data_IF_828959305661
#
_entry.id   IF_828959305661
#
_cell.length_a   1.000
_cell.length_b   1.000
_cell.length_c   1.000
_cell.angle_alpha   90.00
_cell.angle_beta   90.00
_cell.angle_gamma   90.00
#
_symmetry.space_group_name_H-M   'P 1'
#
loop_
_entity.id
_entity.type
_entity.pdbx_description
1 polymer ?
#
# COMPACT_ATOMS: atom_id res chain seq x y z
N UNK A 1 27.17 -2.28 -22.65
CA UNK A 1 26.99 -2.20 -21.16
C UNK A 1 27.95 -1.18 -20.51
N UNK A 2 28.35 0.10 -20.57
CA UNK A 2 30.07 0.93 -19.52
C UNK A 2 29.99 0.75 -18.27
N UNK A 3 31.16 0.36 -17.85
CA UNK A 3 31.36 -0.27 -16.65
C UNK A 3 30.35 1.08 -15.99
N UNK A 4 30.18 2.04 -15.93
CA UNK A 4 28.88 3.64 -15.31
C UNK A 4 27.76 2.78 -15.12
N UNK A 5 27.26 2.31 -16.44
CA UNK A 5 25.97 1.90 -16.40
C UNK A 5 25.38 0.56 -15.15
N UNK A 6 26.31 -0.09 -15.64
CA UNK A 6 26.48 -1.81 -14.81
C UNK A 6 26.52 -0.98 -13.28
N UNK A 7 26.79 -0.09 -12.76
CA UNK A 7 27.05 0.09 -11.25
C UNK A 7 25.84 0.84 -11.06
N UNK A 8 25.60 1.57 -12.03
CA UNK A 8 23.95 2.17 -11.47
C UNK A 8 22.88 1.31 -10.83
N UNK A 9 23.10 -0.06 -12.35
CA UNK A 9 21.87 -0.90 -12.18
C UNK A 9 22.02 -1.74 -10.99
N UNK A 10 23.60 -1.83 -10.48
CA UNK A 10 23.48 -2.67 -9.24
C UNK A 10 23.48 -1.53 -7.85
N UNK A 11 22.99 -0.14 -7.81
CA UNK A 11 22.99 0.94 -6.74
C UNK A 11 21.63 0.53 -6.67
N UNK A 12 20.71 0.38 -8.03
CA UNK A 12 19.11 0.55 -7.67
C UNK A 12 18.56 -1.27 -7.69
N UNK A 13 18.79 -2.07 -7.04
CA UNK A 13 18.89 -3.34 -6.88
C UNK A 13 18.61 -3.23 -5.06
N UNK A 14 18.53 -2.21 -5.11
CA UNK A 14 17.94 -1.45 -3.03
C UNK A 14 16.77 -1.89 -3.33
N UNK A 15 15.79 -1.36 -4.47
CA UNK A 15 14.36 -1.30 -4.73
C UNK A 15 13.90 -2.44 -4.85
N UNK A 16 14.35 -3.52 -5.29
CA UNK A 16 14.06 -5.00 -5.16
C UNK A 16 14.04 -5.19 -3.75
N UNK A 17 15.15 -5.11 -2.98
CA UNK A 17 15.21 -5.57 -1.62
C UNK A 17 14.26 -5.08 -0.69
N UNK A 18 14.14 -3.90 -1.11
CA UNK A 18 12.95 -2.84 -0.34
C UNK A 18 11.51 -3.55 -0.37
N UNK A 19 11.70 -3.85 -1.69
CA UNK A 19 10.14 -4.63 -2.26
C UNK A 19 10.02 -5.83 -1.55
N UNK A 20 11.02 -6.65 -1.56
CA UNK A 20 11.03 -8.24 -0.83
C UNK A 20 10.95 -8.14 0.71
N UNK A 21 11.27 -6.94 1.39
CA UNK A 21 11.19 -6.74 2.53
C UNK A 21 10.03 -6.57 3.32
N UNK A 22 9.08 -5.74 2.26
CA UNK A 22 8.11 -5.24 2.54
C UNK A 22 6.93 -6.37 2.39
N UNK A 23 7.19 -7.26 1.33
CA UNK A 23 6.46 -8.16 0.38
C UNK A 23 6.68 -9.24 2.39
N UNK A 24 7.70 -9.39 2.76
CA UNK A 24 7.61 -10.13 3.51
C UNK A 24 7.18 -9.61 4.73
N UNK A 25 8.12 -8.77 5.43
CA UNK A 25 7.62 -8.03 6.74
C UNK A 25 6.03 -7.78 7.28
N UNK A 26 5.63 -6.34 6.50
CA UNK A 26 4.99 -5.87 6.43
C UNK A 26 3.20 -6.63 5.44
N UNK A 27 3.53 -7.47 4.28
CA UNK A 27 2.32 -8.03 3.61
C UNK A 27 2.47 -9.49 3.80
N UNK A 28 3.60 -10.11 5.07
CA UNK A 28 3.42 -11.51 5.32
C UNK A 28 3.05 -12.21 4.52
N UNK A 29 3.96 -12.47 3.14
CA UNK A 29 4.21 -13.11 2.09
C UNK A 29 4.62 -14.50 2.31
N UNK A 30 3.84 -15.30 2.54
CA UNK A 30 4.12 -16.81 3.22
C UNK A 30 3.66 -17.71 3.00
N UNK A 31 3.58 -18.04 1.66
CA UNK A 31 2.85 -19.02 0.62
C UNK A 31 3.23 -20.79 1.30
N UNK A 32 4.17 -21.05 2.08
CA UNK A 32 4.75 -22.28 2.68
C UNK A 32 3.60 -22.82 3.64
N UNK A 33 2.61 -21.64 4.02
CA UNK A 33 1.37 -22.00 5.21
C UNK A 33 0.31 -22.84 4.37
N UNK A 34 0.15 -22.56 2.76
CA UNK A 34 -0.62 -23.28 2.65
C UNK A 34 -0.12 -24.27 1.58
N UNK A 35 -1.59 -25.39 1.36
CA UNK A 35 -1.14 -26.80 0.91
C UNK A 35 -1.74 -27.01 -0.49
N UNK A 36 -3.13 -25.96 -0.85
CA UNK A 36 -3.59 -26.32 -2.01
C UNK A 36 -3.29 -25.25 -3.18
N UNK A 37 -2.86 -25.52 -4.64
CA UNK A 37 -2.61 -24.49 -5.88
C UNK A 37 -3.42 -23.18 -5.46
N UNK A 38 -4.68 -23.44 -5.22
CA UNK A 38 -5.54 -22.23 -5.41
C UNK A 38 -5.34 -21.23 -4.17
N UNK A 39 -4.88 -21.30 -2.97
CA UNK A 39 -4.90 -21.02 -2.04
C UNK A 39 -3.34 -19.75 -2.12
N UNK A 40 -2.19 -20.55 -2.39
CA UNK A 40 -1.18 -20.47 -3.16
C UNK A 40 -1.48 -19.11 -3.41
N UNK A 41 -1.90 -19.78 -5.18
CA UNK A 41 -2.16 -18.42 -6.10
C UNK A 41 -2.91 -17.07 -5.50
N UNK A 42 -3.98 -17.82 -5.12
CA UNK A 42 -5.02 -16.01 -3.92
C UNK A 42 -3.96 -15.39 -3.30
N UNK A 43 -2.66 -15.75 -2.07
CA UNK A 43 -2.14 -15.38 -1.68
C UNK A 43 -0.67 -14.03 -2.30
N UNK A 44 -0.17 -15.02 -3.35
CA UNK A 44 0.81 -14.38 -4.12
C UNK A 44 0.15 -13.14 -4.33
N UNK A 45 -1.47 -13.43 -5.11
CA UNK A 45 -1.88 -12.24 -5.86
C UNK A 45 -2.57 -11.25 -5.01
N UNK A 46 -2.68 -11.31 -3.65
CA UNK A 46 -3.24 -10.36 -2.63
C UNK A 46 -1.86 -9.51 -2.73
N UNK A 47 -1.04 -10.40 -1.97
CA UNK A 47 0.15 -9.70 -1.68
C UNK A 47 1.00 -8.97 -2.99
N UNK A 48 0.76 -9.13 -4.19
CA UNK A 48 1.35 -8.44 -5.23
C UNK A 48 0.66 -7.25 -5.45
N UNK A 49 -0.91 -7.44 -5.32
CA UNK A 49 -1.85 -6.23 -5.37
C UNK A 49 -1.86 -5.27 -4.42
N UNK A 50 -1.38 -5.81 -2.84
CA UNK A 50 -0.86 -5.08 -2.27
C UNK A 50 0.15 -4.47 -1.94
N UNK A 51 1.15 -5.13 -2.25
CA UNK A 51 3.00 -4.09 -2.88
C UNK A 51 2.64 -3.33 -3.95
N UNK A 52 1.83 -3.51 -5.00
CA UNK A 52 1.93 -2.41 -6.09
C UNK A 52 1.04 -1.09 -5.51
N UNK A 53 -0.17 -1.59 -4.60
CA UNK A 53 -0.66 -0.47 -4.03
C UNK A 53 0.17 0.40 -2.80
N UNK A 54 0.68 -0.20 -2.28
CA UNK A 54 1.98 0.64 -0.94
C UNK A 54 2.93 0.83 -1.89
N UNK A 55 3.53 0.79 -2.92
CA UNK A 55 4.34 1.15 -3.65
C UNK A 55 3.93 2.54 -4.32
N UNK A 56 2.54 2.51 -4.92
CA UNK A 56 1.77 3.67 -5.31
C UNK A 56 1.81 5.13 -4.39
N UNK A 57 1.20 4.53 -3.30
CA UNK A 57 0.77 4.76 -2.07
C UNK A 57 2.29 5.77 -1.66
N UNK A 58 3.14 5.35 -1.66
CA UNK A 58 4.29 5.79 -1.53
C UNK A 58 5.04 6.63 -1.96
N UNK A 59 5.14 6.20 -3.53
CA UNK A 59 5.74 6.84 -4.58
C UNK A 59 5.01 8.65 -4.54
N UNK A 60 3.33 8.18 -4.70
CA UNK A 60 2.36 9.66 -4.35
C UNK A 60 2.52 10.60 -3.08
N UNK A 61 2.55 10.11 -2.16
CA UNK A 61 2.80 10.67 -1.20
C UNK A 61 4.43 11.11 -0.39
N UNK A 62 5.03 10.79 -1.23
CA UNK A 62 6.87 10.96 -0.62
C UNK A 62 6.99 10.53 0.91
N UNK A 63 6.00 9.60 1.44
CA UNK A 63 5.99 8.45 2.96
C UNK A 63 6.45 7.70 3.19
N UNK A 64 7.18 6.94 4.06
CA UNK A 64 6.99 5.62 4.10
C UNK A 64 5.80 5.18 4.23
N UNK A 65 5.70 3.77 3.88
CA UNK A 65 3.97 3.23 4.04
C UNK A 65 3.86 2.79 5.29
N UNK A 66 4.56 2.49 6.18
CA UNK A 66 3.97 2.28 7.96
C UNK A 66 3.28 3.83 7.92
N UNK A 67 4.28 5.03 7.86
CA UNK A 67 3.83 6.16 8.03
C UNK A 67 2.33 6.43 7.56
N UNK A 68 2.20 6.57 6.28
CA UNK A 68 0.86 6.52 5.53
C UNK A 68 -0.19 5.49 6.27
N UNK A 69 -0.06 4.35 6.74
CA UNK A 69 -0.67 3.40 7.10
C UNK A 69 -1.08 4.25 8.68
N UNK A 70 -0.09 4.42 9.26
CA UNK A 70 -0.39 5.25 10.51
C UNK A 70 -1.42 6.21 10.77
N UNK A 71 -1.58 6.85 9.95
CA UNK A 71 -1.81 8.21 9.79
C UNK A 71 -3.82 7.80 9.05
N UNK A 72 -3.46 6.95 8.10
CA UNK A 72 -4.59 6.21 7.67
C UNK A 72 -5.78 5.82 8.66
N UNK A 73 -4.92 4.34 9.17
CA UNK A 73 -5.73 3.24 10.06
C UNK A 73 -6.85 3.85 11.12
N UNK A 74 -5.90 5.26 11.40
CA UNK A 74 -7.63 5.39 12.69
C UNK A 74 -8.64 5.72 11.73
N UNK A 75 -8.60 6.19 10.64
CA UNK A 75 -9.90 6.95 10.08
C UNK A 75 -11.40 5.82 9.70
N UNK A 76 -12.29 6.04 10.94
CA UNK A 76 -13.02 5.00 10.21
C UNK A 76 -14.98 5.60 9.88
N UNK A 77 -15.59 5.21 9.15
CA UNK A 77 -16.74 5.94 9.52
C UNK A 77 -17.80 4.75 10.20
N UNK A 78 -18.41 5.64 10.97
CA UNK A 78 -19.63 5.53 11.75
C UNK A 78 -20.85 5.37 11.47
N UNK A 79 -21.43 4.15 11.58
CA UNK A 79 -22.95 3.26 11.18
C UNK A 79 -23.69 3.87 12.72
N UNK A 80 -24.71 5.09 12.74
CA UNK A 80 -25.71 4.73 13.64
C UNK A 80 -27.00 4.45 12.91
N UNK A 81 -27.31 3.44 13.92
CA UNK A 81 -29.27 3.24 13.45
C UNK A 81 -29.88 3.82 14.98
N UNK A 82 -31.16 4.89 14.42
CA UNK A 82 -31.86 5.02 15.41
C UNK A 82 -33.22 4.96 14.71
N UNK A 83 -34.08 4.70 15.11
CA UNK A 83 -35.68 4.57 15.11
C UNK A 83 -36.39 3.56 13.52
N UNK A 84 -34.98 2.58 13.26
CA UNK A 84 -34.93 1.99 11.79
C UNK A 84 -34.28 2.59 10.86
N UNK A 85 -33.80 3.55 10.88
CA UNK A 85 -32.83 4.04 9.86
C UNK A 85 -31.30 4.18 10.22
N UNK A 86 -30.63 4.18 9.15
CA UNK A 86 -28.79 4.18 9.45
C UNK A 86 -28.62 5.29 8.67
N UNK A 87 -28.14 5.75 9.17
CA UNK A 87 -27.00 7.07 9.26
C UNK A 87 -25.41 6.50 9.06
N UNK A 88 -24.37 7.07 7.73
CA UNK A 88 -23.35 7.00 8.11
C UNK A 88 -22.74 7.84 8.27
N UNK A 89 -21.64 8.39 8.95
CA UNK A 89 -20.83 9.78 9.21
C UNK A 89 -19.57 9.29 8.72
N UNK A 90 -18.96 10.10 7.99
CA UNK A 90 -17.37 9.74 7.71
C UNK A 90 -16.52 10.05 8.74
N UNK A 91 -15.35 9.49 8.94
CA UNK A 91 -14.25 9.97 9.28
C UNK A 91 -13.94 11.75 9.29
N UNK A 92 -13.49 12.39 10.18
CA UNK A 92 -13.24 14.30 10.45
C UNK A 92 -11.92 13.72 9.78
N UNK A 93 -11.44 14.78 9.00
CA UNK A 93 -10.06 14.94 8.32
C UNK A 93 -9.92 15.92 8.58
N UNK A 94 -8.55 15.89 9.30
CA UNK A 94 -7.44 17.32 9.35
C UNK A 94 -7.08 17.74 7.42
N UNK A 95 -6.73 18.75 7.71
CA UNK A 95 -5.71 19.11 6.12
C UNK A 95 -5.24 18.80 5.78
N UNK A 96 -3.78 18.14 6.52
CA UNK A 96 -2.94 17.14 6.23
C UNK A 96 -3.28 15.86 5.94
N UNK A 97 -4.41 15.28 6.43
CA UNK A 97 -4.86 14.20 6.27
C UNK A 97 -5.45 14.10 4.75
N UNK A 98 -6.49 15.05 4.50
CA UNK A 98 -7.07 15.12 3.13
C UNK A 98 -6.34 15.38 2.01
N UNK A 99 -5.49 15.99 2.06
CA UNK A 99 -3.67 16.12 1.16
C UNK A 99 -3.14 14.70 1.07
N UNK A 100 -3.25 14.09 2.38
CA UNK A 100 -2.49 13.14 2.06
C UNK A 100 -3.41 12.26 0.57
N UNK A 101 -5.01 11.83 1.37
CA UNK A 101 -5.19 11.23 0.79
C UNK A 101 -5.81 11.97 -1.02
N UNK A 102 -5.47 13.00 -1.16
CA UNK A 102 -5.73 13.79 -2.60
C UNK A 102 -4.59 12.96 -3.42
N UNK A 103 -3.50 13.20 -2.73
CA UNK A 103 -2.17 12.91 -3.42
C UNK A 103 -2.64 11.18 -3.56
N UNK A 104 -2.85 10.67 -2.75
CA UNK A 104 -2.80 9.15 -3.12
C UNK A 104 -3.98 9.08 -4.24
N UNK A 105 -5.03 9.47 -4.53
CA UNK A 105 -6.19 9.55 -4.92
C UNK A 105 -6.27 10.04 -6.20
N UNK A 106 -5.87 11.15 -6.30
CA UNK A 106 -6.01 12.29 -7.43
C UNK A 106 -5.53 11.16 -8.81
N UNK A 107 -6.36 11.88 -9.41
CA UNK A 107 -6.02 11.69 -11.34
C UNK A 107 -4.41 11.90 -11.69
N UNK A 108 -3.82 10.68 -12.06
CA UNK A 108 -2.67 10.74 -12.52
C UNK A 108 -1.05 9.32 -11.99
N UNK A 109 -1.44 8.50 -13.36
CA UNK A 109 -0.04 8.30 -13.91
C UNK A 109 -0.09 7.77 -15.49
N UNK A 110 -0.44 9.56 -16.08
CA UNK A 110 -0.62 8.95 -17.50
C UNK A 110 0.91 8.55 -17.78
N UNK A 111 1.12 7.78 -18.42
CA UNK A 111 1.75 7.31 -18.93
C UNK A 111 2.39 7.62 -20.20
#
# INVERSE_FOLDING_TARGET
MEPGEVIGKYHDLWHVEQSFRMSKTDLRARPIFHRTRDAIEAHLTIVFAALAVSYLAQHRSGLAIGNVLKRLRPLRSATIAINGTRHTFPPELDPDTRDLIDKITGPGLTH
#
